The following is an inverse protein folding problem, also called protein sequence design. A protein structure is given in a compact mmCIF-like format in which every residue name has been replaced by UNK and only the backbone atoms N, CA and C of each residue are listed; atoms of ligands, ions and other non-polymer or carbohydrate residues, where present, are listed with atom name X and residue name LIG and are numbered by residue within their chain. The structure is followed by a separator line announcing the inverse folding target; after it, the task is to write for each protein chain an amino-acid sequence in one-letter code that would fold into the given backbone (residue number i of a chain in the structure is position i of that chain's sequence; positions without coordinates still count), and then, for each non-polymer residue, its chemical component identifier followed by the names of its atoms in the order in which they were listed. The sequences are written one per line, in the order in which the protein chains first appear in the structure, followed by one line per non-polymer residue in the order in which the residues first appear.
data_IF_002521683293
#
_entry.id   IF_002521683293
#
_cell.length_a   1.000
_cell.length_b   1.000
_cell.length_c   1.000
_cell.angle_alpha   90.00
_cell.angle_beta   90.00
_cell.angle_gamma   90.00
#
_symmetry.space_group_name_H-M   'P 1'
#
loop_
_entity.id
_entity.type
_entity.pdbx_description
1 polymer ?
#
# COMPACT_ATOMS: atom_id res chain seq x y z
N UNK A 1 -6.24 -4.28 7.33
CA UNK A 1 -7.44 -3.66 6.78
C UNK A 1 -8.04 -4.73 5.78
N UNK A 2 -9.26 -4.38 5.42
CA UNK A 2 -10.21 -5.14 4.82
C UNK A 2 -10.18 -4.20 3.39
N UNK A 3 -10.58 -4.71 2.07
CA UNK A 3 -11.36 -4.27 0.81
C UNK A 3 -12.25 -5.33 0.18
N UNK A 4 -13.09 -4.66 0.19
CA UNK A 4 -14.38 -5.35 -0.66
C UNK A 4 -14.34 -4.77 -2.40
N UNK A 5 -14.05 -5.17 -3.01
CA UNK A 5 -14.15 -4.32 -4.68
C UNK A 5 -15.69 -5.58 -5.06
N UNK A 6 -16.44 -4.25 -5.13
CA UNK A 6 -17.71 -5.02 -6.30
C UNK A 6 -18.32 -3.74 -7.06
N UNK A 7 -19.11 -3.84 -8.54
CA UNK A 7 -19.64 -2.68 -9.29
C UNK A 7 -18.56 -1.62 -9.01
N UNK A 8 -17.46 -1.54 -9.53
CA UNK A 8 -16.60 -0.37 -9.91
C UNK A 8 -16.17 0.13 -8.43
N UNK A 9 -16.80 -0.38 -7.55
CA UNK A 9 -15.84 0.65 -6.68
C UNK A 9 -15.41 -0.49 -5.28
N UNK A 10 -14.40 0.18 -4.52
CA UNK A 10 -13.74 -0.28 -3.34
C UNK A 10 -14.12 0.48 -2.01
N UNK A 11 -14.77 -0.66 -1.59
CA UNK A 11 -15.22 -0.14 0.37
C UNK A 11 -13.90 -0.71 0.91
N UNK A 12 -13.53 0.26 1.91
CA UNK A 12 -12.39 0.09 2.57
C UNK A 12 -12.58 0.26 4.36
N UNK A 13 -11.91 -0.48 4.84
CA UNK A 13 -11.60 -0.03 6.02
C UNK A 13 -10.02 -0.77 7.03
N UNK A 14 -9.91 -0.02 7.86
CA UNK A 14 -8.36 -0.38 8.43
C UNK A 14 -8.51 -0.03 9.59
N UNK A 15 -7.51 -0.75 10.02
CA UNK A 15 -7.70 -1.04 12.06
C UNK A 15 -6.57 -1.10 11.89
N UNK A 16 -5.39 0.65 12.33
CA UNK A 16 -3.94 0.54 12.26
C UNK A 16 -3.17 0.33 11.35
N UNK A 17 -3.32 -0.43 9.83
CA UNK A 17 -2.80 -0.37 9.03
C UNK A 17 -2.22 0.97 8.51
N UNK A 18 -1.13 0.86 8.06
CA UNK A 18 -0.16 1.65 6.73
C UNK A 18 -1.42 2.35 5.63
N UNK A 19 -1.42 3.49 4.94
CA UNK A 19 -2.00 3.80 3.71
C UNK A 19 -2.07 2.60 2.53
N UNK A 20 -3.06 2.68 2.35
CA UNK A 20 -3.32 1.86 0.61
C UNK A 20 -3.04 3.37 -0.11
N UNK A 21 -2.39 2.98 -1.39
CA UNK A 21 -2.28 3.72 -2.59
C UNK A 21 -3.10 3.56 -3.68
N UNK A 22 -3.38 4.03 -4.36
CA UNK A 22 -4.92 4.75 -5.26
C UNK A 22 -4.43 4.99 -6.22
N UNK A 23 -3.86 3.98 -7.60
CA UNK A 23 -3.20 4.84 -8.73
C UNK A 23 -4.29 4.81 -9.33
N UNK A 24 -5.04 6.04 -9.67
CA UNK A 24 -6.00 6.25 -10.83
C UNK A 24 -6.03 6.73 -12.54
N UNK A 25 -5.96 5.42 -12.99
CA UNK A 25 -5.35 5.52 -14.23
C UNK A 25 -6.06 6.69 -15.42
N UNK A 26 -6.66 7.10 -15.11
CA UNK A 26 -7.56 7.97 -15.42
C UNK A 26 -7.38 9.56 -15.31
N UNK A 27 -6.67 9.92 -14.00
CA UNK A 27 -5.88 10.72 -14.34
C UNK A 27 -4.09 11.22 -14.00
N UNK A 28 -3.94 9.62 -13.94
CA UNK A 28 -2.46 9.52 -13.58
C UNK A 28 -2.02 9.54 -12.28
N UNK A 29 -3.20 10.07 -11.23
CA UNK A 29 -2.78 10.41 -9.79
C UNK A 29 -2.53 9.28 -8.90
N UNK A 30 -1.61 9.30 -7.82
CA UNK A 30 -1.39 8.08 -7.12
C UNK A 30 -2.35 8.98 -5.57
N UNK A 31 -3.37 8.77 -5.38
CA UNK A 31 -4.00 8.90 -3.80
C UNK A 31 -3.36 8.06 -2.61
N UNK A 32 -3.14 8.75 -1.91
CA UNK A 32 -2.85 8.24 -0.49
C UNK A 32 -4.24 7.83 -0.05
N UNK A 33 -4.33 6.50 0.08
CA UNK A 33 -5.38 6.41 1.64
C UNK A 33 -5.53 5.89 2.83
N UNK A 34 -5.45 6.81 3.92
CA UNK A 34 -5.26 6.70 5.23
C UNK A 34 -6.35 6.61 6.24
N UNK A 35 -6.95 6.04 7.04
CA UNK A 35 -7.39 5.26 8.40
C UNK A 35 -6.94 5.55 8.96
N UNK A 36 -6.66 6.65 9.77
CA UNK A 36 -6.41 6.47 11.22
C UNK A 36 -7.28 5.09 12.33
N UNK A 37 -7.02 5.06 12.84
CA UNK A 37 -7.28 3.64 13.88
C UNK A 37 -6.88 2.92 14.65
N UNK A 38 -7.50 2.43 15.66
CA UNK A 38 -6.40 1.59 16.66
C UNK A 38 -6.26 0.04 16.35
N UNK A 39 -5.24 -0.88 16.38
CA UNK A 39 -5.55 -1.97 15.83
C UNK A 39 -6.63 -2.84 16.63
N UNK A 40 -7.18 -4.23 15.49
CA UNK A 40 -8.35 -5.09 16.11
C UNK A 40 -7.59 -5.51 17.40
N UNK A 41 -8.28 -5.07 19.01
CA UNK A 41 -8.68 -5.83 20.23
C UNK A 41 -7.60 -4.97 20.74
N UNK A 42 -6.99 -3.62 20.55
CA UNK A 42 -6.62 -2.59 21.52
C UNK A 42 -7.94 -1.71 22.51
N UNK A 43 -8.72 -1.89 22.27
CA UNK A 43 -10.20 -1.04 23.00
C UNK A 43 -11.09 -1.84 22.78
N UNK A 44 -11.82 -2.49 23.75
CA UNK A 44 -13.34 -2.99 23.67
C UNK A 44 -13.94 -1.88 22.90
N UNK A 45 -15.04 -1.90 21.88
CA UNK A 45 -15.89 -0.79 21.41
C UNK A 45 -15.59 -0.29 20.34
N UNK A 46 -14.33 -0.61 20.28
CA UNK A 46 -13.68 0.92 19.22
C UNK A 46 -14.62 0.45 17.70
N UNK A 47 -14.80 1.59 17.10
CA UNK A 47 -15.74 1.32 16.16
C UNK A 47 -14.72 1.87 14.87
N UNK A 48 -15.02 1.16 13.61
CA UNK A 48 -13.90 1.81 12.50
C UNK A 48 -14.88 1.70 11.14
N UNK A 49 -14.23 3.20 11.00
CA UNK A 49 -15.23 3.95 9.50
C UNK A 49 -14.83 3.14 8.07
N UNK A 50 -15.56 3.03 7.45
CA UNK A 50 -15.71 2.35 6.22
C UNK A 50 -15.40 3.75 5.23
N UNK A 51 -14.96 3.69 4.02
CA UNK A 51 -15.00 4.52 3.10
C UNK A 51 -15.11 4.03 1.50
N UNK A 52 -15.71 4.54 0.91
CA UNK A 52 -15.59 4.07 -0.83
C UNK A 52 -15.23 5.05 -1.10
N UNK A 53 -14.36 4.05 -2.08
CA UNK A 53 -13.61 4.93 -3.57
C UNK A 53 -14.45 4.19 -4.84
N UNK A 54 -14.20 5.20 -5.83
CA UNK A 54 -13.96 4.68 -7.18
C UNK A 54 -12.98 3.67 -7.47
N UNK A 55 -13.03 2.50 -8.49
CA UNK A 55 -12.15 2.03 -8.66
C UNK A 55 -12.98 1.49 -10.20
N UNK A 56 -11.62 2.00 -11.06
CA UNK A 56 -12.47 1.95 -12.42
C UNK A 56 -11.51 1.43 -13.25
N UNK A 57 -12.24 0.57 -14.70
CA UNK A 57 -11.11 -0.20 -15.85
C UNK A 57 -9.36 0.71 -15.36
N UNK A 58 -8.10 -0.37 -15.61
CA UNK A 58 -7.17 -0.01 -15.75
C UNK A 58 -6.76 0.79 -13.88
N UNK A 59 -7.84 1.07 -13.40
CA UNK A 59 -6.48 1.25 -11.59
C UNK A 59 -6.18 0.12 -10.95
N UNK A 60 -5.14 0.69 -9.83
CA UNK A 60 -4.47 0.05 -9.52
C UNK A 60 -4.28 0.47 -7.97
N UNK A 61 -4.87 -0.73 -6.84
CA UNK A 61 -4.31 -0.73 -5.53
C UNK A 61 -3.32 -1.38 -5.06
N UNK A 62 -2.17 -0.27 -4.58
CA UNK A 62 -1.38 -1.02 -3.57
C UNK A 62 -1.63 -1.20 -2.29
N UNK A 63 -1.24 -2.78 -1.37
CA UNK A 63 -1.58 -2.51 0.28
C UNK A 63 -0.34 -2.52 0.45
N UNK A 64 -0.07 -2.47 2.07
CA UNK A 64 1.60 -3.23 2.62
C UNK A 64 1.65 -3.18 3.70
N UNK A 65 2.28 -3.86 3.94
CA UNK A 65 2.76 -4.21 5.66
C UNK A 65 3.57 -2.63 6.17
N UNK A 66 3.51 -2.10 7.51
CA UNK A 66 4.80 -1.37 7.65
C UNK A 66 6.35 -2.25 7.34
N UNK A 67 6.82 -3.24 6.93
CA UNK A 67 7.53 -3.33 7.73
C UNK A 67 8.59 -3.25 6.27
N UNK A 68 8.51 -2.38 4.97
CA UNK A 68 8.72 -2.10 4.31
C UNK A 68 9.08 -0.37 4.30
N UNK A 69 8.23 0.19 4.88
CA UNK A 69 8.81 1.98 5.01
C UNK A 69 9.41 1.70 5.85
N UNK A 70 8.93 1.02 6.83
CA UNK A 70 9.80 1.07 8.25
C UNK A 70 11.29 0.40 8.37
N UNK A 71 11.74 -0.31 7.17
CA UNK A 71 13.16 -0.91 7.17
C UNK A 71 13.95 -0.33 7.09
N UNK A 72 15.15 -0.63 8.28
CA UNK A 72 16.44 0.04 8.61
C UNK A 72 17.66 0.37 8.10
N UNK A 73 18.20 0.75 7.05
CA UNK A 73 19.92 0.50 6.58
C UNK A 73 20.52 0.27 7.56
N UNK A 74 21.62 0.13 7.45
CA UNK A 74 23.05 -0.04 8.12
C UNK A 74 23.20 1.66 9.31
N UNK A 75 22.72 2.84 8.60
CA UNK A 75 22.89 3.54 9.85
C UNK A 75 21.92 3.94 10.29
N UNK A 76 20.81 2.77 10.31
CA UNK A 76 19.55 3.06 10.87
C UNK A 76 18.70 3.96 10.51
N UNK A 77 18.54 4.24 9.46
CA UNK A 77 17.82 5.20 8.50
C UNK A 77 16.52 4.35 8.08
N UNK A 78 15.32 4.92 8.37
CA UNK A 78 13.95 3.84 7.58
C UNK A 78 13.93 4.28 6.53
N UNK A 79 13.35 3.64 5.26
CA UNK A 79 13.31 3.98 3.97
C UNK A 79 12.19 5.01 3.71
N UNK A 80 11.60 5.03 4.28
CA UNK A 80 9.96 5.72 5.02
C UNK A 80 9.07 5.96 3.75
N UNK A 81 7.87 6.44 4.12
CA UNK A 81 6.82 6.74 3.42
C UNK A 81 6.63 6.82 1.69
N UNK A 82 7.21 7.98 1.77
CA UNK A 82 7.86 9.22 0.50
C UNK A 82 8.30 8.16 -0.31
N UNK A 83 9.71 7.50 0.13
CA UNK A 83 9.77 7.00 -1.12
C UNK A 83 9.38 5.61 -1.67
N UNK A 84 8.21 4.85 -1.00
CA UNK A 84 7.56 3.83 -0.91
C UNK A 84 6.62 4.52 -2.29
N UNK A 85 5.52 5.62 -1.80
CA UNK A 85 5.13 6.19 -3.00
C UNK A 85 5.37 6.70 -3.98
N UNK A 86 6.62 7.31 -3.94
CA UNK A 86 7.69 8.10 -5.14
C UNK A 86 7.82 6.72 -6.25
N UNK A 87 8.21 5.47 -5.49
CA UNK A 87 8.07 4.05 -6.17
C UNK A 87 7.43 3.60 -7.01
N UNK A 88 6.13 3.59 -6.19
CA UNK A 88 4.84 3.73 -6.83
C UNK A 88 4.18 4.45 -8.02
N UNK A 89 4.38 5.95 -7.70
CA UNK A 89 4.13 6.86 -8.99
C UNK A 89 5.12 6.56 -10.02
N UNK A 90 6.08 5.96 -10.05
CA UNK A 90 6.89 5.86 -11.37
C UNK A 90 6.48 4.84 -11.84
N UNK A 91 6.17 3.72 -11.18
CA UNK A 91 5.64 2.65 -11.57
C UNK A 91 3.90 2.53 -11.53
N UNK A 92 2.89 3.06 -11.91
CA UNK A 92 2.18 3.30 -11.71
C UNK A 92 1.11 2.35 -12.50
N UNK A 93 2.10 2.42 -13.77
CA UNK A 93 1.21 1.77 -15.00
C UNK A 93 1.91 0.71 -15.79
N UNK A 94 2.91 0.01 -14.79
CA UNK A 94 2.89 -1.31 -14.54
C UNK A 94 1.93 -2.36 -14.22
N UNK A 95 2.24 -3.68 -15.16
CA UNK A 95 1.36 -4.83 -14.45
C UNK A 95 1.62 -5.08 -12.26
N UNK A 96 0.79 -5.75 -11.65
CA UNK A 96 0.70 -6.02 -10.80
C UNK A 96 2.11 -6.48 -10.19
N UNK A 97 2.60 -7.65 -10.96
CA UNK A 97 3.74 -8.18 -10.56
C UNK A 97 4.94 -7.43 -10.60
N UNK A 98 5.26 -6.43 -11.61
CA UNK A 98 6.07 -5.74 -11.89
C UNK A 98 6.53 -4.47 -10.97
N UNK A 99 5.13 -3.88 -10.64
CA UNK A 99 5.07 -2.71 -9.26
C UNK A 99 5.59 -3.52 -8.41
N UNK A 100 5.05 -5.17 -7.66
CA UNK A 100 5.21 -5.79 -6.38
C UNK A 100 6.91 -6.02 -6.34
N UNK A 101 7.72 -6.45 -7.67
CA UNK A 101 8.90 -6.42 -8.13
C UNK A 101 10.06 -5.23 -7.55
N UNK A 102 9.69 -4.20 -8.34
CA UNK A 102 10.04 -3.01 -8.05
C UNK A 102 10.07 -2.44 -6.41
N UNK A 103 8.97 -2.48 -5.48
CA UNK A 103 8.98 -2.64 -4.43
C UNK A 103 9.53 -3.26 -3.25
N UNK A 104 9.88 -4.52 -3.84
CA UNK A 104 11.34 -5.79 -3.06
C UNK A 104 12.49 -4.91 -3.30
N UNK A 105 12.52 -4.77 -4.66
CA UNK A 105 13.92 -4.28 -4.73
C UNK A 105 14.36 -2.54 -4.17
N UNK A 106 13.70 -2.07 -4.04
CA UNK A 106 13.71 -1.05 -3.38
C UNK A 106 14.33 -0.94 -2.26
N UNK A 107 12.93 -1.84 -1.39
CA UNK A 107 13.82 -2.32 0.06
C UNK A 107 14.84 -3.42 0.13
N UNK A 108 15.27 -4.26 -0.74
CA UNK A 108 16.27 -4.63 -0.74
C UNK A 108 17.87 -3.78 -1.25
N UNK A 109 17.76 -2.69 -1.63
CA UNK A 109 18.88 -2.03 -1.98
C UNK A 109 18.54 -0.79 -0.76
N UNK A 110 17.76 -0.74 -0.34
CA UNK A 110 18.10 0.16 0.66
C UNK A 110 18.67 -0.34 1.97
N UNK A 111 18.14 -1.65 2.68
CA UNK A 111 18.72 -2.69 3.53
C UNK A 111 20.08 -2.86 3.05
N UNK A 112 20.42 -2.74 1.61
CA UNK A 112 21.98 -3.20 1.38
C UNK A 112 22.78 -4.65 2.05
N UNK A 113 21.88 -5.60 2.64
CA UNK A 113 22.59 -6.80 3.19
C UNK A 113 22.55 -6.72 4.89
N UNK A 114 21.27 -5.67 5.10
CA UNK A 114 21.38 -5.65 6.44
C UNK A 114 19.72 -6.63 6.71
N UNK A 115 19.84 -7.10 7.73
CA UNK A 115 18.94 -8.50 7.77
C UNK A 115 17.33 -7.66 7.60
N UNK A 116 16.50 -8.05 7.27
CA UNK A 116 15.03 -7.51 7.42
C UNK A 116 14.72 -7.69 9.16
N UNK A 117 13.70 -6.58 9.25
CA UNK A 117 13.93 -6.54 11.29
C UNK A 117 12.11 -6.66 11.64
N UNK A 118 11.31 -6.81 10.30
CA UNK A 118 9.61 -7.00 10.03
C UNK A 118 9.63 -7.76 9.02
N UNK A 119 8.31 -8.60 8.87
CA UNK A 119 7.72 -8.90 7.66
C UNK A 119 7.17 -7.96 6.95
N UNK A 120 7.56 -8.11 5.33
CA UNK A 120 7.14 -7.04 4.20
C UNK A 120 5.52 -7.78 3.70
N UNK A 121 4.63 -7.55 3.77
CA UNK A 121 3.40 -7.98 2.76
C UNK A 121 3.40 -7.12 1.85
N UNK A 122 3.21 -6.76 0.63
CA UNK A 122 2.49 -5.89 -0.63
C UNK A 122 1.71 -7.42 -0.93
N UNK A 123 0.36 -6.36 -1.56
CA UNK A 123 -0.62 -6.99 -2.17
C UNK A 123 -1.08 -5.69 -3.33
N UNK A 124 -0.98 -5.85 -4.60
CA UNK A 124 -1.25 -5.17 -5.46
C UNK A 124 -2.66 -5.85 -6.78
N UNK A 125 -3.50 -4.81 -6.55
CA UNK A 125 -4.97 -5.50 -7.26
C UNK A 125 -4.96 -4.62 -8.59
N UNK A 126 -5.10 -4.72 -9.54
CA UNK A 126 -4.88 -3.85 -10.74
C UNK A 126 -6.74 -4.88 -11.57
N UNK A 127 -7.34 -3.44 -11.59
CA UNK A 127 -8.47 -3.42 -12.54
C UNK A 127 -8.48 -4.00 -14.25
N UNK A 128 -8.93 -5.02 -14.56
CA UNK A 128 -8.50 -5.31 -16.42
C UNK A 128 -9.50 -4.75 -16.99
N UNK A 129 -9.65 -4.19 -18.13
CA UNK A 129 -10.45 -3.81 -19.12
C UNK A 129 -11.75 -4.99 -19.51
N UNK A 130 -12.28 -5.36 -19.06
CA UNK A 130 -13.50 -6.64 -18.83
C UNK A 130 -14.78 -6.06 -18.78
#
# INVERSE_FOLDING_TARGET
NVSYFKNGEVQFTSAGMPPAYHCISSTGRVKEILQVGLPLGGIQGERYSQEEHPFEPGDTMVFLSDGLPEAENAAGEMLGYEAVMDCIKNNKNEDPESIKNTLLNLGDNWLNGVPLQDDITIVVVKKTNQ
#
